data_IF_390970575797
#
_entry.id   IF_390970575797
#
_cell.length_a   1.000
_cell.length_b   1.000
_cell.length_c   1.000
_cell.angle_alpha   90.00
_cell.angle_beta   90.00
_cell.angle_gamma   90.00
#
_symmetry.space_group_name_H-M   'P 1'
#
loop_
_entity.id
_entity.type
_entity.pdbx_description
1 polymer ?
#
# COMPACT_ATOMS: atom_id res chain seq x y z
N UNK A 1 -10.05 0.63 10.78
CA UNK A 1 -10.24 -0.22 9.42
C UNK A 1 -11.53 0.14 9.16
N UNK A 2 -11.63 1.00 7.60
CA UNK A 2 -12.97 1.54 6.98
C UNK A 2 -13.45 0.60 6.20
N UNK A 3 -14.35 -0.29 6.08
CA UNK A 3 -14.90 -1.16 5.13
C UNK A 3 -16.19 -0.51 4.33
N UNK A 4 -16.14 -0.10 3.33
CA UNK A 4 -17.13 0.15 2.22
C UNK A 4 -17.50 -1.11 1.28
N UNK A 5 -19.19 -1.93 1.81
CA UNK A 5 -19.57 -2.41 1.22
C UNK A 5 -20.45 -2.23 -0.14
N UNK A 6 -19.56 -2.59 -1.37
CA UNK A 6 -20.53 -2.28 -2.72
C UNK A 6 -20.94 -3.43 -3.20
N UNK A 7 -22.50 -3.64 -3.47
CA UNK A 7 -23.17 -5.03 -3.89
C UNK A 7 -22.86 -5.10 -5.65
N UNK A 8 -21.99 -5.70 -6.13
CA UNK A 8 -21.10 -5.45 -7.62
C UNK A 8 -21.07 -6.81 -7.55
N UNK A 9 -21.00 -7.43 -8.67
CA UNK A 9 -20.83 -8.77 -8.87
C UNK A 9 -19.56 -9.15 -9.96
N UNK A 10 -18.17 -8.99 -9.60
CA UNK A 10 -17.49 -8.71 -10.78
C UNK A 10 -17.37 -10.14 -11.05
N UNK A 11 -16.38 -10.16 -11.86
CA UNK A 11 -15.76 -11.60 -12.60
C UNK A 11 -14.18 -11.75 -11.76
N UNK A 12 -13.96 -13.06 -11.79
CA UNK A 12 -13.03 -13.83 -10.41
C UNK A 12 -11.88 -12.97 -11.10
N UNK A 13 -11.24 -12.52 -12.13
CA UNK A 13 -9.76 -11.93 -12.70
C UNK A 13 -10.16 -10.33 -11.44
N UNK A 14 -11.25 -9.64 -11.92
CA UNK A 14 -11.36 -8.54 -11.19
C UNK A 14 -11.40 -8.54 -9.76
N UNK A 15 -11.92 -9.78 -9.26
CA UNK A 15 -11.94 -9.87 -7.58
C UNK A 15 -10.63 -9.87 -7.35
N UNK A 16 -9.54 -10.65 -7.87
CA UNK A 16 -8.18 -10.59 -7.90
C UNK A 16 -7.41 -9.51 -7.97
N UNK A 17 -7.55 -8.84 -9.26
CA UNK A 17 -6.94 -7.11 -9.22
C UNK A 17 -7.19 -6.12 -8.22
N UNK A 18 -8.55 -6.15 -7.65
CA UNK A 18 -9.18 -5.69 -6.68
C UNK A 18 -8.12 -5.80 -5.03
N UNK A 19 -8.24 -7.23 -4.58
CA UNK A 19 -8.09 -7.86 -3.85
C UNK A 19 -6.16 -7.43 -3.77
N UNK A 20 -5.68 -7.21 -4.81
CA UNK A 20 -3.99 -6.48 -5.21
C UNK A 20 -4.11 -4.97 -4.72
N UNK A 21 -4.82 -4.64 -5.62
CA UNK A 21 -4.88 -2.65 -5.43
C UNK A 21 -5.04 -2.81 -3.95
N UNK A 22 -5.80 -3.31 -2.96
CA UNK A 22 -6.28 -2.80 -2.15
C UNK A 22 -4.95 -3.12 -1.06
N UNK A 23 -4.41 -4.53 -1.14
CA UNK A 23 -3.38 -5.09 -0.83
C UNK A 23 -2.24 -3.77 -0.67
N UNK A 24 -1.73 -3.64 -2.22
CA UNK A 24 -0.54 -2.48 -2.49
C UNK A 24 -0.83 -1.23 -1.68
N UNK A 25 -2.32 -0.96 -1.63
CA UNK A 25 -2.83 0.62 -1.16
C UNK A 25 -2.21 1.14 0.34
N UNK A 26 -3.11 -0.63 0.83
CA UNK A 26 -2.65 -0.55 2.71
C UNK A 26 -0.89 -0.56 2.85
N UNK A 27 -0.44 -1.27 2.06
CA UNK A 27 1.41 -1.49 2.35
C UNK A 27 1.61 -0.63 2.40
N UNK A 28 1.61 0.30 0.94
CA UNK A 28 2.62 1.70 0.58
C UNK A 28 1.93 2.76 1.76
N UNK A 29 0.57 3.16 2.12
CA UNK A 29 -0.14 3.88 3.44
C UNK A 29 0.87 3.42 4.46
N UNK A 30 0.83 2.00 4.83
CA UNK A 30 1.71 1.78 6.08
C UNK A 30 3.17 2.37 6.02
N UNK A 31 3.99 1.91 4.92
CA UNK A 31 4.66 2.51 5.06
C UNK A 31 4.88 4.00 4.81
N UNK A 32 4.38 4.92 3.93
CA UNK A 32 4.26 6.54 4.15
C UNK A 32 3.94 6.64 5.91
N UNK A 33 3.06 6.08 6.63
CA UNK A 33 2.55 6.38 7.95
C UNK A 33 4.17 6.16 8.84
N UNK A 34 4.54 4.93 8.63
CA UNK A 34 6.12 4.44 9.14
C UNK A 34 7.25 5.97 9.02
N UNK A 35 7.31 6.12 7.78
CA UNK A 35 8.15 7.17 7.31
C UNK A 35 7.82 8.58 8.13
N UNK A 36 6.44 9.09 8.10
CA UNK A 36 6.09 9.67 9.06
C UNK A 36 6.22 9.96 10.33
N UNK A 37 5.93 8.57 11.25
CA UNK A 37 6.61 8.78 12.77
C UNK A 37 7.94 8.82 13.26
N UNK A 38 8.40 7.93 11.86
CA UNK A 38 9.81 8.23 11.86
C UNK A 38 11.08 9.56 11.69
N UNK A 39 10.53 10.76 11.05
CA UNK A 39 10.95 11.71 10.60
C UNK A 39 10.23 12.95 11.27
N UNK A 40 10.32 13.45 12.03
CA UNK A 40 9.47 14.84 13.10
C UNK A 40 9.93 16.11 12.20
N UNK A 41 8.80 17.00 11.74
CA UNK A 41 8.88 18.12 11.06
C UNK A 41 8.95 17.63 9.52
N UNK A 42 8.87 16.24 9.19
CA UNK A 42 8.49 16.41 7.26
C UNK A 42 7.39 16.47 7.01
N UNK A 43 6.67 17.52 6.48
CA UNK A 43 5.93 18.34 5.56
C UNK A 43 4.80 17.10 4.54
N UNK A 44 3.70 17.58 4.01
CA UNK A 44 3.20 17.07 3.34
C UNK A 44 3.64 16.94 1.79
N UNK A 45 4.65 17.70 0.82
CA UNK A 45 5.02 17.37 0.03
C UNK A 45 5.85 16.30 0.27
N UNK A 46 7.00 16.50 1.32
CA UNK A 46 7.62 15.12 0.91
C UNK A 46 7.20 13.59 1.33
N UNK A 47 6.05 13.86 2.53
CA UNK A 47 5.31 12.56 2.38
C UNK A 47 4.62 12.30 0.89
N UNK A 48 4.03 12.85 0.16
CA UNK A 48 3.76 12.90 -0.98
C UNK A 48 4.72 12.20 -2.19
N UNK A 49 5.91 12.60 -2.38
CA UNK A 49 7.13 12.17 -2.75
C UNK A 49 7.74 11.16 -2.65
N UNK A 50 7.49 10.52 -1.35
CA UNK A 50 7.73 8.83 -0.83
C UNK A 50 7.14 8.56 -1.11
N UNK A 51 5.70 8.75 -1.26
CA UNK A 51 4.53 8.09 -1.88
C UNK A 51 4.65 7.69 -2.84
N UNK A 52 4.81 8.63 -3.96
CA UNK A 52 5.33 7.62 -5.04
C UNK A 52 5.94 7.69 -5.57
N UNK A 53 7.50 7.53 -5.23
CA UNK A 53 8.85 6.90 -4.79
C UNK A 53 8.13 5.22 -4.84
N UNK A 54 7.54 5.58 -3.48
CA UNK A 54 7.44 3.77 -3.30
C UNK A 54 6.17 3.02 -3.80
N UNK A 55 5.30 3.83 -4.69
CA UNK A 55 4.21 3.19 -5.36
C UNK A 55 4.69 3.01 -6.61
N UNK A 56 5.69 4.00 -7.45
CA UNK A 56 6.56 3.35 -8.58
C UNK A 56 7.57 2.51 -8.91
N UNK A 57 8.19 2.01 -7.48
CA UNK A 57 8.74 1.02 -6.97
C UNK A 57 8.12 -0.17 -7.00
N UNK A 58 6.77 -0.66 -6.98
CA UNK A 58 6.21 -1.58 -6.82
C UNK A 58 5.72 -2.30 -8.22
N UNK A 59 5.62 -1.01 -9.26
CA UNK A 59 5.04 -1.09 -10.76
C UNK A 59 6.15 -2.39 -11.28
N UNK A 60 7.47 -2.49 -10.76
CA UNK A 60 8.50 -2.83 -11.09
C UNK A 60 8.95 -4.26 -10.44
N UNK A 61 8.07 -4.31 -9.48
CA UNK A 61 8.65 -5.62 -8.80
C UNK A 61 6.72 -6.57 -8.28
N UNK A 62 6.76 -7.33 -8.81
CA UNK A 62 5.41 -8.12 -9.12
C UNK A 62 5.41 -8.99 -7.95
N UNK A 63 6.42 -8.24 -6.73
CA UNK A 63 6.79 -9.67 -5.44
C UNK A 63 6.78 -8.83 -4.30
N UNK A 64 5.56 -8.81 -3.87
CA UNK A 64 5.61 -8.45 -2.30
C UNK A 64 5.27 -9.53 -1.55
N UNK A 65 4.86 -10.66 -1.84
CA UNK A 65 4.38 -11.71 -0.91
C UNK A 65 5.50 -12.81 -0.48
N UNK A 66 7.47 -11.65 -0.45
CA UNK A 66 8.07 -12.12 0.48
C UNK A 66 8.62 -11.50 1.88
N UNK A 67 7.73 -10.27 1.89
CA UNK A 67 8.35 -9.00 2.61
C UNK A 67 7.40 -8.73 3.90
N UNK A 68 6.24 -9.35 4.20
CA UNK A 68 5.20 -9.72 5.23
C UNK A 68 5.73 -10.59 5.94
N UNK A 69 6.28 -11.94 5.89
CA UNK A 69 7.20 -13.06 6.27
C UNK A 69 8.06 -12.45 7.73
N UNK A 70 8.43 -11.43 7.67
CA UNK A 70 9.47 -11.14 8.84
C UNK A 70 8.10 -10.04 9.85
N UNK A 71 7.85 -10.66 10.64
CA UNK A 71 6.96 -10.38 11.70
C UNK A 71 8.23 -9.67 12.66
N UNK A 72 7.94 -7.95 12.39
CA UNK A 72 8.21 -6.85 13.62
C UNK A 72 8.02 -7.33 14.42
N UNK A 73 8.44 -8.38 15.32
CA UNK A 73 8.59 -8.73 16.96
C UNK A 73 10.31 -7.45 17.14
#
# INVERSE_FOLDING_TARGET
MFVLKYKVKPKPNQIEAINEAIRTTQFVRNKVLRYWMDNPGVGKTELFRFFVTWYGSIGWHKQTKSLSGKRFN
#
